data_IF_792183137686
#
_entry.id   IF_792183137686
#
_cell.length_a   1.000
_cell.length_b   1.000
_cell.length_c   1.000
_cell.angle_alpha   90.00
_cell.angle_beta   90.00
_cell.angle_gamma   90.00
#
_symmetry.space_group_name_H-M   'P 1'
#
loop_
_entity.id
_entity.type
_entity.pdbx_description
1 polymer ?
#
# COMPACT_ATOMS: atom_id res chain seq x y z
N UNK A 1 -61.78 10.90 -30.22
CA UNK A 1 -61.08 10.12 -29.50
C UNK A 1 -59.13 9.95 -29.45
N UNK A 2 -58.32 11.01 -28.67
CA UNK A 2 -57.07 10.48 -28.71
C UNK A 2 -57.21 9.47 -27.69
N UNK A 3 -56.19 8.55 -27.82
CA UNK A 3 -55.50 7.61 -26.69
C UNK A 3 -54.30 8.57 -26.51
N UNK A 4 -54.05 8.77 -25.59
CA UNK A 4 -52.84 8.96 -24.89
C UNK A 4 -51.73 7.81 -24.10
N UNK A 5 -51.03 7.55 -24.38
CA UNK A 5 -50.26 6.35 -24.17
C UNK A 5 -49.25 6.90 -23.39
N UNK A 6 -49.12 6.79 -21.78
CA UNK A 6 -48.33 7.10 -21.14
C UNK A 6 -47.54 6.20 -20.64
N UNK A 7 -46.33 6.54 -21.37
CA UNK A 7 -45.04 5.62 -21.04
C UNK A 7 -44.76 5.53 -19.40
N UNK A 8 -44.38 4.74 -18.77
CA UNK A 8 -43.60 4.47 -17.24
C UNK A 8 -42.69 4.42 -17.18
N UNK A 9 -41.63 5.39 -17.20
CA UNK A 9 -39.98 5.57 -17.86
C UNK A 9 -40.14 4.54 -16.14
N UNK A 10 -39.77 3.49 -15.52
CA UNK A 10 -39.26 3.30 -14.56
C UNK A 10 -37.23 2.84 -14.64
N UNK A 11 -37.48 4.37 -14.07
CA UNK A 11 -36.00 5.03 -13.47
C UNK A 11 -35.63 3.90 -12.57
N UNK A 12 -35.15 2.59 -12.95
CA UNK A 12 -34.04 1.55 -12.03
C UNK A 12 -33.04 2.31 -11.41
N UNK A 13 -33.06 3.36 -10.40
CA UNK A 13 -31.51 3.51 -9.86
C UNK A 13 -30.89 2.30 -8.98
N UNK A 14 -29.75 1.85 -10.02
CA UNK A 14 -28.87 1.08 -9.70
C UNK A 14 -28.48 2.31 -8.62
N UNK A 15 -28.45 1.92 -7.33
CA UNK A 15 -27.78 2.44 -5.86
C UNK A 15 -26.57 1.73 -6.13
N UNK A 16 -25.54 2.26 -6.69
CA UNK A 16 -24.03 1.39 -6.90
C UNK A 16 -24.11 1.61 -4.96
N UNK A 17 -24.13 0.39 -4.45
CA UNK A 17 -24.02 0.08 -3.20
C UNK A 17 -22.44 0.38 -3.26
N UNK A 18 -21.69 1.11 -2.05
CA UNK A 18 -20.20 1.35 -2.15
C UNK A 18 -20.21 -0.15 -1.72
N UNK A 19 -18.98 -0.49 -2.45
CA UNK A 19 -18.64 -1.45 -1.89
C UNK A 19 -17.71 -1.56 -0.24
N UNK A 20 -17.12 -2.41 0.53
CA UNK A 20 -16.66 -2.54 1.24
C UNK A 20 -15.82 -3.44 1.62
N UNK A 21 -14.16 -3.38 2.35
CA UNK A 21 -13.22 -3.62 2.79
C UNK A 21 -12.82 -3.74 3.94
N UNK A 22 -12.67 -4.68 4.55
CA UNK A 22 -12.78 -4.97 6.43
C UNK A 22 -12.12 -5.90 6.54
N UNK A 23 -11.17 -6.23 7.60
CA UNK A 23 -10.38 -7.29 8.76
C UNK A 23 -11.54 -7.80 9.13
N UNK A 24 -11.88 -9.55 8.85
CA UNK A 24 -12.40 -10.28 9.64
C UNK A 24 -11.43 -11.38 10.80
N UNK A 25 -12.44 -11.60 11.35
CA UNK A 25 -11.73 -13.11 12.09
C UNK A 25 -10.83 -14.12 10.73
N UNK A 26 -9.39 -13.97 11.00
CA UNK A 26 -8.37 -14.97 10.64
C UNK A 26 -8.64 -14.66 8.58
N UNK A 27 -9.38 -13.58 8.29
CA UNK A 27 -9.95 -13.16 6.90
C UNK A 27 -9.84 -11.83 6.27
N UNK A 28 -9.42 -11.80 5.59
CA UNK A 28 -10.54 -10.46 4.57
C UNK A 28 -11.51 -10.45 4.66
N UNK A 29 -12.24 -9.65 4.19
CA UNK A 29 -14.15 -9.61 3.93
C UNK A 29 -14.06 -7.96 2.61
N UNK A 30 -13.99 -8.86 1.85
CA UNK A 30 -14.78 -7.69 0.34
C UNK A 30 -16.20 -7.86 0.33
N UNK A 31 -17.00 -6.91 1.03
CA UNK A 31 -18.99 -6.72 0.71
C UNK A 31 -18.95 -7.99 1.62
N UNK A 32 -18.40 -8.61 2.88
CA UNK A 32 -18.95 -8.93 4.11
C UNK A 32 -18.92 -10.75 3.60
N UNK A 33 -17.85 -10.68 1.87
CA UNK A 33 -17.44 -12.09 1.74
C UNK A 33 -16.20 -12.33 1.96
N UNK A 34 -15.60 -13.30 1.96
CA UNK A 34 -13.75 -13.81 2.15
C UNK A 34 -13.62 -13.32 1.09
N UNK A 35 -12.42 -13.16 1.06
CA UNK A 35 -11.33 -12.29 0.15
C UNK A 35 -9.76 -12.59 0.31
N UNK A 36 -9.51 -13.32 -0.61
CA UNK A 36 -7.66 -13.44 -0.34
C UNK A 36 -6.89 -12.25 -1.45
N UNK A 37 -5.81 -11.29 -0.72
CA UNK A 37 -5.92 -10.72 -1.54
C UNK A 37 -4.75 -11.40 -2.23
N UNK A 38 -4.56 -11.04 -3.11
CA UNK A 38 -3.20 -11.27 -4.45
C UNK A 38 -3.15 -10.18 -5.00
N UNK A 39 -1.58 -9.66 -4.69
CA UNK A 39 -1.18 -8.08 -4.74
C UNK A 39 0.10 -8.24 -5.95
N UNK A 40 0.23 -7.91 -7.03
CA UNK A 40 1.34 -7.50 -7.31
C UNK A 40 2.06 -6.17 -6.79
N UNK A 41 3.29 -6.11 -6.60
CA UNK A 41 3.87 -4.36 -6.46
C UNK A 41 3.94 -3.55 -7.85
N UNK A 42 3.33 -2.46 -8.40
CA UNK A 42 4.44 -1.78 -9.56
C UNK A 42 4.63 -0.39 -8.98
N UNK A 43 5.11 -0.09 -9.59
CA UNK A 43 6.08 1.60 -9.22
C UNK A 43 5.91 2.04 -10.46
N UNK A 44 4.47 2.72 -10.34
CA UNK A 44 4.04 3.91 -11.59
C UNK A 44 5.51 4.87 -11.85
N UNK A 45 6.53 5.35 -11.09
CA UNK A 45 7.43 5.99 -11.54
C UNK A 45 8.44 5.26 -12.15
N UNK A 46 8.50 3.90 -12.12
CA UNK A 46 9.51 3.26 -13.29
C UNK A 46 9.05 3.01 -14.30
N UNK A 47 7.49 3.15 -14.70
CA UNK A 47 7.01 2.68 -15.58
C UNK A 47 6.33 4.09 -15.71
N UNK A 48 6.34 3.99 -17.84
CA UNK A 48 6.09 5.17 -18.44
C UNK A 48 4.44 5.04 -18.62
N UNK A 49 4.10 5.67 -18.35
CA UNK A 49 2.57 5.98 -18.07
C UNK A 49 1.54 5.32 -19.04
N UNK A 50 2.19 5.43 -20.69
CA UNK A 50 1.68 5.21 -21.51
C UNK A 50 1.84 3.19 -21.17
N UNK A 51 2.82 2.76 -20.65
CA UNK A 51 2.61 1.13 -20.06
C UNK A 51 1.88 0.77 -19.45
N UNK A 52 1.23 1.81 -18.04
CA UNK A 52 0.59 1.46 -16.77
C UNK A 52 -0.55 0.33 -17.02
N UNK A 53 -1.64 0.76 -18.24
CA UNK A 53 -2.54 -0.19 -18.41
C UNK A 53 -2.02 -1.45 -18.61
N UNK A 54 -1.16 -1.36 -19.52
CA UNK A 54 -0.41 -3.02 -20.13
C UNK A 54 -0.23 -3.57 -19.29
N UNK A 55 1.19 -3.15 -18.28
CA UNK A 55 1.48 -3.74 -17.04
C UNK A 55 0.58 -4.29 -15.88
N UNK A 56 -0.83 -3.54 -15.53
CA UNK A 56 -1.60 -4.32 -14.85
C UNK A 56 -2.62 -5.30 -15.68
N UNK A 57 -2.79 -5.28 -16.73
CA UNK A 57 -3.77 -6.13 -17.56
C UNK A 57 -2.35 -7.44 -17.16
N UNK A 58 -1.55 -7.17 -17.23
CA UNK A 58 0.22 -8.71 -17.52
C UNK A 58 -0.11 -9.20 -15.74
N UNK A 59 -0.12 -7.88 -14.90
CA UNK A 59 -0.72 -8.80 -13.25
C UNK A 59 -1.99 -9.64 -13.05
N UNK A 60 -2.75 -8.84 -13.98
CA UNK A 60 -4.62 -9.42 -14.02
C UNK A 60 -4.03 -11.12 -14.31
N UNK A 61 -3.26 -11.25 -15.92
CA UNK A 61 -3.33 -12.30 -16.12
C UNK A 61 -2.43 -13.34 -15.60
N UNK A 62 -1.42 -12.95 -14.61
CA UNK A 62 -1.01 -13.64 -13.48
C UNK A 62 -1.82 -14.57 -12.31
N UNK A 63 -3.14 -13.68 -12.69
CA UNK A 63 -4.32 -14.33 -11.11
C UNK A 63 -4.16 -12.85 -10.14
N UNK A 64 -3.46 -12.25 -10.41
CA UNK A 64 -3.68 -11.19 -8.82
C UNK A 64 -4.84 -10.24 -8.89
N UNK A 65 -5.30 -10.15 -8.55
CA UNK A 65 -6.81 -9.14 -7.79
C UNK A 65 -6.42 -7.70 -7.18
N UNK A 66 -5.49 -7.76 -7.60
CA UNK A 66 -4.83 -6.24 -6.23
C UNK A 66 -3.34 -5.69 -6.78
N UNK A 67 -3.48 -4.24 -7.06
CA UNK A 67 -1.91 -4.14 -7.25
C UNK A 67 -1.38 -3.21 -5.81
N UNK A 68 -0.57 -3.83 -5.54
CA UNK A 68 0.45 -2.57 -4.26
C UNK A 68 0.84 -1.52 -5.04
N UNK A 69 0.96 -0.39 -4.37
CA UNK A 69 1.95 1.17 -4.93
C UNK A 69 2.72 2.00 -3.77
N UNK A 70 3.86 2.32 -4.00
CA UNK A 70 4.50 3.41 -3.32
C UNK A 70 4.46 4.41 -3.66
N UNK A 71 4.08 5.55 -2.67
CA UNK A 71 3.87 6.94 -3.24
C UNK A 71 5.61 7.42 -2.79
N UNK A 72 6.37 7.77 -3.86
CA UNK A 72 7.62 8.48 -3.74
C UNK A 72 7.64 10.15 -3.35
N UNK A 73 7.96 10.52 -2.11
CA UNK A 73 8.05 11.84 -1.84
C UNK A 73 8.94 12.53 -2.89
N UNK A 74 9.94 12.03 -2.56
CA UNK A 74 10.94 12.58 -3.27
C UNK A 74 10.90 12.95 -4.95
N UNK A 75 9.75 12.14 -5.55
CA UNK A 75 8.85 12.38 -6.63
C UNK A 75 8.22 13.66 -6.97
N UNK A 76 7.26 13.01 -5.89
CA UNK A 76 6.48 14.72 -5.72
C UNK A 76 6.44 15.80 -5.40
N UNK A 77 7.65 15.89 -4.47
CA UNK A 77 8.33 17.10 -3.77
C UNK A 77 9.33 17.61 -4.08
N UNK A 78 9.72 17.52 -5.59
CA UNK A 78 11.31 17.85 -5.79
C UNK A 78 11.64 19.23 -5.22
N UNK A 79 11.52 20.14 -5.27
CA UNK A 79 10.98 21.55 -4.47
C UNK A 79 10.39 21.69 -3.25
N UNK A 80 10.93 21.65 -1.78
CA UNK A 80 10.00 22.16 -0.87
C UNK A 80 9.13 22.99 -1.11
N UNK A 81 7.53 22.86 -0.64
CA UNK A 81 5.91 23.20 -0.89
C UNK A 81 5.73 23.15 -2.42
N UNK A 82 6.03 22.65 -3.68
CA UNK A 82 5.56 22.35 -4.73
C UNK A 82 5.61 20.82 -5.36
N UNK A 83 4.39 20.38 -5.05
CA UNK A 83 3.68 19.32 -5.20
C UNK A 83 3.43 19.09 -6.71
N UNK A 84 3.70 18.04 -7.03
CA UNK A 84 3.31 17.48 -8.71
C UNK A 84 2.69 16.47 -8.70
N UNK A 85 1.28 16.37 -8.93
CA UNK A 85 0.57 15.41 -9.49
C UNK A 85 0.14 15.23 -10.47
N UNK A 86 0.68 15.06 -11.33
CA UNK A 86 0.55 15.38 -13.27
C UNK A 86 0.98 14.80 -13.61
N UNK A 87 1.05 14.27 -15.45
CA UNK A 87 0.93 13.47 -16.01
C UNK A 87 1.93 12.00 -15.52
N UNK A 88 3.12 11.95 -15.58
CA UNK A 88 3.89 10.88 -15.09
C UNK A 88 3.75 10.73 -13.53
N UNK A 89 3.26 11.25 -12.86
CA UNK A 89 3.20 11.90 -11.33
C UNK A 89 1.39 11.32 -11.02
N UNK A 90 0.65 10.99 -11.75
CA UNK A 90 -0.47 11.29 -11.57
C UNK A 90 -0.60 10.14 -10.81
N UNK A 91 -1.11 9.57 -9.76
CA UNK A 91 -1.19 8.67 -8.91
C UNK A 91 -2.37 8.36 -8.54
N UNK A 92 -3.71 9.36 -8.80
CA UNK A 92 -4.75 8.52 -9.34
C UNK A 92 -5.35 8.41 -10.13
N UNK A 93 -4.93 8.77 -11.55
CA UNK A 93 -4.76 7.91 -12.47
C UNK A 93 -4.44 7.02 -12.36
N UNK A 94 -3.44 6.69 -12.08
CA UNK A 94 -2.51 5.11 -11.92
C UNK A 94 -3.74 4.14 -11.23
N UNK A 95 -4.51 4.57 -10.10
CA UNK A 95 -5.36 4.06 -9.67
C UNK A 95 -6.71 3.75 -10.26
N UNK A 96 -7.47 4.92 -11.09
CA UNK A 96 -8.07 4.56 -11.60
C UNK A 96 -7.88 3.50 -13.73
N UNK A 97 -6.98 3.57 -13.64
CA UNK A 97 -6.40 2.65 -14.66
C UNK A 97 -6.40 1.13 -14.10
N UNK A 98 -5.95 1.11 -12.48
CA UNK A 98 -6.20 -0.07 -11.70
C UNK A 98 -7.76 -0.53 -11.80
N UNK A 99 -8.23 -0.06 -11.40
CA UNK A 99 -9.87 0.23 -11.40
C UNK A 99 -10.68 -0.65 -12.76
N UNK A 100 -10.11 0.08 -13.85
CA UNK A 100 -10.71 -0.59 -15.18
C UNK A 100 -10.88 -1.92 -15.48
N UNK A 101 -8.98 -2.06 -14.88
CA UNK A 101 -9.05 -3.38 -14.69
C UNK A 101 -9.65 -3.82 -13.60
N UNK A 102 -10.31 -3.96 -13.36
CA UNK A 102 -11.34 -4.71 -12.03
C UNK A 102 -10.43 -5.10 -11.17
N UNK A 103 -9.03 -3.99 -10.62
CA UNK A 103 -8.07 -4.68 -9.42
C UNK A 103 -8.17 -3.59 -8.74
N UNK A 104 -7.87 -4.25 -7.46
CA UNK A 104 -7.92 -3.29 -5.95
C UNK A 104 -6.82 -2.53 -6.31
N UNK A 105 -6.28 -1.13 -5.17
CA UNK A 105 -5.09 -0.98 -4.90
C UNK A 105 -5.31 -1.01 -3.46
N UNK A 106 -3.38 -1.52 -3.07
CA UNK A 106 -2.56 -0.88 -1.51
C UNK A 106 -2.09 0.01 -1.96
N UNK A 107 -2.22 1.47 -1.09
CA UNK A 107 -1.08 1.96 -1.13
C UNK A 107 -0.22 2.15 0.20
N UNK A 108 0.72 2.85 -0.28
CA UNK A 108 1.92 2.53 0.35
C UNK A 108 2.42 3.99 0.72
N UNK A 109 1.92 5.19 1.31
CA UNK A 109 2.81 6.21 1.52
C UNK A 109 4.05 6.90 1.79
N UNK A 110 4.13 5.91 2.68
CA UNK A 110 5.28 6.48 3.53
C UNK A 110 4.97 7.02 4.61
N UNK A 111 5.77 7.71 5.28
CA UNK A 111 7.06 9.36 4.43
C UNK A 111 7.94 8.25 3.75
N UNK A 112 8.71 7.18 4.82
CA UNK A 112 9.91 6.57 4.01
C UNK A 112 9.15 5.03 3.51
N UNK A 113 9.62 4.77 2.51
CA UNK A 113 9.14 3.47 1.78
C UNK A 113 10.01 2.43 1.01
N UNK A 114 11.31 2.88 1.35
CA UNK A 114 12.69 1.85 0.63
C UNK A 114 12.13 1.72 -0.68
N UNK A 115 12.11 0.72 -1.19
CA UNK A 115 11.56 0.29 -2.56
C UNK A 115 12.78 0.29 -2.94
N UNK A 116 13.78 0.12 -2.53
CA UNK A 116 15.14 0.16 -3.84
C UNK A 116 15.15 1.78 -4.43
N UNK A 117 14.83 2.86 -3.60
CA UNK A 117 14.58 4.09 -4.31
C UNK A 117 15.52 4.75 -3.09
N UNK A 118 16.16 6.26 -3.63
CA UNK A 118 16.97 7.16 -3.32
C UNK A 118 16.26 7.37 -1.93
N UNK A 119 16.85 7.36 -1.21
CA UNK A 119 16.99 7.69 0.07
C UNK A 119 15.55 7.10 0.99
N UNK A 120 15.15 5.92 0.42
CA UNK A 120 13.88 5.35 0.74
C UNK A 120 12.27 6.33 0.13
N UNK A 121 12.86 7.42 -0.78
CA UNK A 121 11.73 8.40 -0.95
C UNK A 121 11.50 9.40 -0.41
N UNK A 122 12.62 9.85 0.40
CA UNK A 122 12.78 11.38 1.49
C UNK A 122 13.41 12.27 0.43
N UNK A 123 12.51 13.57 0.53
CA UNK A 123 13.48 14.37 -0.71
C UNK A 123 14.77 14.90 -0.13
N UNK A 124 15.56 14.69 -0.53
CA UNK A 124 16.89 15.13 -1.04
C UNK A 124 16.89 17.06 0.31
N UNK A 125 16.10 17.35 0.11
CA UNK A 125 15.97 18.72 0.34
C UNK A 125 15.82 19.16 2.14
N UNK A 126 15.45 17.77 2.83
CA UNK A 126 15.24 17.82 3.72
C UNK A 126 16.30 18.34 4.70
N UNK A 127 17.83 17.32 4.13
CA UNK A 127 19.19 17.84 4.74
C UNK A 127 19.34 19.12 4.01
N UNK A 128 19.45 19.83 3.99
CA UNK A 128 19.50 21.42 4.24
C UNK A 128 19.12 22.04 5.14
N UNK A 129 18.19 21.16 6.49
CA UNK A 129 18.39 21.65 7.77
C UNK A 129 19.20 21.06 8.32
N UNK A 130 19.95 21.80 9.15
CA UNK A 130 20.95 21.46 9.90
C UNK A 130 20.28 20.49 10.76
N UNK A 131 20.84 19.28 11.30
CA UNK A 131 20.37 18.10 12.47
C UNK A 131 19.29 17.90 12.39
N UNK A 132 18.38 17.59 11.17
CA UNK A 132 17.47 17.07 11.17
C UNK A 132 17.49 15.63 11.70
N UNK A 133 16.26 15.16 11.46
CA UNK A 133 16.29 13.72 12.24
C UNK A 133 15.04 13.36 11.63
N UNK A 134 15.09 12.60 11.00
CA UNK A 134 14.51 11.84 9.96
C UNK A 134 13.81 10.64 10.93
N UNK A 135 12.87 10.00 10.20
CA UNK A 135 11.96 9.02 10.59
C UNK A 135 12.32 9.40 12.37
N UNK A 136 11.75 10.06 12.97
CA UNK A 136 11.55 10.86 14.20
C UNK A 136 10.30 11.69 14.35
N UNK A 137 10.05 12.03 15.42
CA UNK A 137 9.34 13.36 15.63
C UNK A 137 9.84 14.47 16.12
N UNK A 138 11.05 14.92 15.38
CA UNK A 138 11.85 16.07 14.40
C UNK A 138 10.86 17.15 14.26
N UNK A 139 10.41 18.63 14.99
CA UNK A 139 9.27 19.12 14.37
C UNK A 139 9.30 19.28 13.09
N UNK A 140 10.28 19.58 12.07
CA UNK A 140 10.60 19.97 10.82
C UNK A 140 10.33 19.04 10.34
N UNK A 141 10.93 18.01 10.51
CA UNK A 141 10.02 16.67 9.38
C UNK A 141 9.06 16.21 9.42
N UNK A 142 8.65 16.17 10.84
CA UNK A 142 6.82 16.21 11.12
C UNK A 142 5.84 16.97 10.72
N UNK A 143 6.22 18.22 10.07
CA UNK A 143 5.74 19.39 9.78
C UNK A 143 5.62 18.67 7.67
N UNK A 144 6.78 18.73 7.31
CA UNK A 144 6.69 18.63 6.20
C UNK A 144 6.08 16.73 5.54
N UNK A 145 6.60 15.85 6.55
CA UNK A 145 5.40 14.68 6.53
C UNK A 145 4.42 14.94 6.48
N UNK A 146 4.08 15.63 7.53
CA UNK A 146 1.85 16.05 7.64
C UNK A 146 1.73 16.55 6.15
N UNK A 147 2.27 17.96 5.44
CA UNK A 147 2.42 18.33 3.89
C UNK A 147 2.15 17.18 3.21
N UNK A 148 3.37 16.69 2.84
CA UNK A 148 3.09 15.71 1.87
C UNK A 148 1.93 14.52 1.87
N UNK A 149 1.93 13.76 3.26
CA UNK A 149 0.84 12.97 3.14
C UNK A 149 -1.11 13.30 3.21
N UNK A 150 -0.92 14.77 3.44
CA UNK A 150 -2.15 15.63 3.05
C UNK A 150 -2.31 15.86 2.10
N UNK A 151 -1.20 16.39 0.57
CA UNK A 151 -0.93 16.20 -0.67
C UNK A 151 -1.72 14.83 -1.35
N UNK A 152 -1.33 13.50 -1.02
CA UNK A 152 -1.35 12.63 -1.09
C UNK A 152 -2.79 12.32 -0.62
N UNK A 153 -3.44 12.57 0.23
CA UNK A 153 -4.41 12.30 0.76
C UNK A 153 -5.38 13.01 -0.11
N UNK A 154 -5.71 13.97 -0.77
CA UNK A 154 -6.44 14.83 -1.88
C UNK A 154 -6.41 14.11 -2.75
N UNK A 155 -5.01 13.35 -3.36
CA UNK A 155 -5.59 12.62 -4.54
C UNK A 155 -6.00 11.35 -4.87
N UNK A 156 -5.99 10.17 -3.01
CA UNK A 156 -6.05 9.18 -3.35
C UNK A 156 -7.56 8.55 -1.97
N UNK A 157 -7.84 9.20 -1.10
CA UNK A 157 -8.71 9.71 -0.54
C UNK A 157 -10.10 9.13 -0.66
N UNK A 158 -10.63 10.11 -2.33
CA UNK A 158 -11.69 10.15 -2.52
C UNK A 158 -11.94 8.45 -3.70
N UNK A 159 -10.80 7.95 -3.69
CA UNK A 159 -10.33 6.23 -4.50
C UNK A 159 -10.62 5.36 -3.33
N UNK A 160 -10.74 5.71 -2.29
CA UNK A 160 -11.26 4.39 -0.87
C UNK A 160 -12.41 3.53 -1.48
N UNK A 161 -12.52 2.64 -1.16
CA UNK A 161 -13.57 1.54 -2.43
C UNK A 161 -14.75 1.68 -1.45
N UNK A 162 -15.18 2.35 -0.38
CA UNK A 162 -16.15 3.16 0.17
C UNK A 162 -16.89 4.09 -0.28
N UNK A 163 -16.27 4.65 -1.30
CA UNK A 163 -16.33 6.16 -2.30
C UNK A 163 -16.94 5.53 -3.64
N UNK A 164 -16.69 4.32 -3.76
CA UNK A 164 -16.66 4.14 -5.14
C UNK A 164 -15.45 3.42 -5.94
N UNK A 165 -14.59 4.04 -5.25
CA UNK A 165 -12.88 4.10 -5.79
C UNK A 165 -12.33 1.78 -5.90
N UNK A 166 -11.11 1.94 -5.52
CA UNK A 166 -10.61 0.79 -5.54
C UNK A 166 -9.64 0.52 -4.07
N UNK A 167 -9.24 1.78 -3.25
CA UNK A 167 -8.00 1.57 -2.67
C UNK A 167 -8.89 1.05 -1.49
N UNK A 168 -8.42 -0.40 -0.84
CA UNK A 168 -8.47 -1.17 0.14
C UNK A 168 -7.85 -1.01 1.49
N UNK A 169 -6.36 -0.96 0.98
CA UNK A 169 -5.61 -0.77 2.27
C UNK A 169 -4.86 0.39 2.01
N UNK A 170 -4.34 0.94 3.29
CA UNK A 170 -3.39 1.80 3.50
C UNK A 170 -2.34 1.16 4.67
N UNK A 171 -1.03 1.90 4.17
CA UNK A 171 0.27 1.67 4.99
C UNK A 171 0.45 2.74 5.61
N UNK A 172 0.81 2.59 7.32
CA UNK A 172 1.60 3.43 8.04
C UNK A 172 3.05 2.96 7.80
N UNK A 173 4.14 4.15 7.77
CA UNK A 173 5.49 3.82 7.55
C UNK A 173 6.11 3.09 7.03
N UNK A 174 7.31 2.06 6.48
CA UNK A 174 7.59 1.03 6.17
C UNK A 174 8.78 0.42 7.20
N UNK A 175 8.35 -0.98 7.40
CA UNK A 175 9.49 -1.61 8.36
C UNK A 175 10.06 -0.66 9.41
N UNK A 176 9.33 0.00 10.27
CA UNK A 176 10.47 1.15 11.04
C UNK A 176 10.73 0.24 12.21
N UNK A 177 9.69 -1.12 12.86
CA UNK A 177 11.00 -2.05 13.65
C UNK A 177 12.64 -2.69 13.43
N UNK A 178 12.25 -2.38 11.99
CA UNK A 178 14.26 -2.62 11.82
C UNK A 178 14.73 -1.63 11.80
N UNK A 179 14.27 -0.37 12.28
CA UNK A 179 14.84 0.94 12.13
C UNK A 179 15.23 1.41 13.35
N UNK A 180 13.86 1.71 14.30
CA UNK A 180 13.74 2.50 15.43
C UNK A 180 12.96 1.72 16.45
N UNK A 181 12.63 2.14 17.68
CA UNK A 181 11.50 1.86 18.70
C UNK A 181 10.65 2.56 19.00
N UNK A 182 10.28 3.52 18.88
CA UNK A 182 9.49 4.91 19.19
C UNK A 182 8.26 4.68 18.13
N UNK A 183 7.19 3.69 19.29
CA UNK A 183 5.95 4.01 19.34
C UNK A 183 5.21 5.51 18.76
N UNK A 184 5.54 6.13 19.10
CA UNK A 184 5.51 7.78 19.26
C UNK A 184 5.16 8.21 18.19
N UNK A 185 6.40 8.32 17.75
CA UNK A 185 6.67 8.38 16.10
C UNK A 185 5.51 7.65 15.05
N UNK A 186 5.36 6.53 15.08
CA UNK A 186 4.63 5.49 14.49
C UNK A 186 3.10 6.13 14.67
N UNK A 187 2.36 6.35 16.01
CA UNK A 187 1.13 6.63 16.27
C UNK A 187 1.05 8.25 15.71
N UNK A 188 1.84 9.12 15.34
CA UNK A 188 2.39 10.30 14.94
C UNK A 188 1.74 10.10 13.25
N UNK A 189 2.66 9.39 12.57
CA UNK A 189 2.58 8.65 11.05
C UNK A 189 0.87 8.09 11.28
N UNK A 190 0.36 7.51 11.82
CA UNK A 190 -1.16 6.73 11.92
C UNK A 190 -2.07 7.86 11.65
N UNK A 191 -2.05 8.59 12.93
CA UNK A 191 -3.03 10.16 12.74
C UNK A 191 -2.37 11.00 11.32
N UNK A 192 -1.62 11.60 11.23
CA UNK A 192 -1.21 12.06 10.13
C UNK A 192 -1.82 11.64 8.65
N UNK A 193 -1.98 10.16 8.40
CA UNK A 193 -2.60 9.22 7.50
C UNK A 193 -4.05 9.57 7.54
N UNK A 194 -4.81 9.11 8.97
CA UNK A 194 -6.10 9.53 9.16
C UNK A 194 -6.55 10.96 8.68
N UNK A 195 -5.37 11.91 9.08
CA UNK A 195 -5.78 13.13 8.80
C UNK A 195 -5.91 13.95 7.85
N UNK A 196 -5.50 13.10 6.65
CA UNK A 196 -5.24 13.19 5.73
C UNK A 196 -6.48 12.24 4.57
N UNK A 197 -7.06 11.83 5.22
CA UNK A 197 -8.51 11.26 4.73
C UNK A 197 -8.70 9.70 4.58
N UNK A 198 -7.75 8.88 5.05
CA UNK A 198 -7.82 7.83 4.85
C UNK A 198 -8.37 6.95 6.40
N UNK A 199 -9.89 7.26 6.44
CA UNK A 199 -10.96 6.66 7.45
C UNK A 199 -11.19 5.32 7.42
N UNK A 200 -11.26 5.46 6.23
CA UNK A 200 -12.58 4.13 5.45
C UNK A 200 -11.66 2.92 5.11
N UNK A 201 -10.73 2.56 5.03
CA UNK A 201 -9.94 1.05 5.21
C UNK A 201 -9.05 0.95 5.85
N UNK A 202 -8.73 -0.27 6.24
CA UNK A 202 -7.88 -0.64 7.44
C UNK A 202 -6.31 -0.05 6.72
N UNK A 203 -6.03 0.30 8.11
CA UNK A 203 -4.37 1.18 8.04
C UNK A 203 -3.85 -0.34 8.46
N UNK A 204 -2.42 -0.34 7.59
CA UNK A 204 -1.29 -1.44 8.45
C UNK A 204 -0.23 -1.36 8.77
N UNK A 205 0.54 -1.80 8.87
CA UNK A 205 2.13 -1.72 9.48
C UNK A 205 2.96 -3.20 8.87
N UNK A 206 3.80 -2.97 8.39
CA UNK A 206 4.62 -4.21 8.47
C UNK A 206 6.20 -3.74 8.88
N UNK A 207 6.97 -5.55 9.04
CA UNK A 207 7.86 -5.39 9.86
C UNK A 207 7.73 -7.24 9.20
N UNK A 208 9.42 -7.05 9.88
CA UNK A 208 10.03 -8.48 9.36
C UNK A 208 9.78 -9.14 10.93
N UNK A 209 9.11 -10.54 11.33
CA UNK A 209 8.46 -11.41 12.28
C UNK A 209 9.44 -10.93 13.29
N UNK A 210 10.56 -11.11 13.74
CA UNK A 210 11.53 -10.73 14.73
C UNK A 210 10.80 -8.89 15.22
N UNK A 211 10.72 -7.91 14.69
CA UNK A 211 10.32 -6.99 15.05
C UNK A 211 9.13 -6.27 15.58
N UNK A 212 8.02 -7.05 15.35
CA UNK A 212 6.27 -6.94 16.04
C UNK A 212 6.56 -6.27 16.89
N UNK A 213 7.09 -6.47 18.29
CA UNK A 213 7.43 -5.55 19.22
C UNK A 213 7.81 -4.63 19.54
N UNK A 214 8.72 -3.98 18.60
CA UNK A 214 9.54 -3.25 18.75
C UNK A 214 8.67 -1.75 18.75
N UNK A 215 7.79 -1.64 18.06
CA UNK A 215 6.92 -0.57 17.76
C UNK A 215 5.75 -0.54 17.04
N UNK A 216 5.04 -1.88 16.79
CA UNK A 216 3.45 -2.19 16.55
C UNK A 216 2.51 -1.84 16.85
N UNK A 217 1.29 -0.70 16.48
CA UNK A 217 0.55 -0.31 17.45
C UNK A 217 -0.83 -1.55 17.14
N UNK A 218 -1.29 -1.40 18.71
CA UNK A 218 -2.24 -2.46 18.39
C UNK A 218 -3.52 -1.65 17.35
N UNK A 219 -3.96 -0.77 16.96
CA UNK A 219 -4.82 -0.41 16.36
C UNK A 219 -4.76 -0.79 14.71
N UNK A 220 -3.78 -0.88 14.66
CA UNK A 220 -3.53 -1.62 13.05
C UNK A 220 -3.65 -2.68 12.52
N UNK A 221 -3.68 -3.12 11.42
CA UNK A 221 -3.42 -4.35 11.15
C UNK A 221 -1.72 -4.51 10.99
N UNK A 222 -1.26 -5.66 11.31
CA UNK A 222 -0.05 -6.04 11.61
C UNK A 222 0.46 -7.10 10.31
N UNK A 223 1.22 -7.14 9.28
CA UNK A 223 1.68 -7.85 8.00
C UNK A 223 3.68 -7.70 8.05
N UNK A 224 3.67 -9.29 8.10
CA UNK A 224 4.62 -9.67 7.77
C UNK A 224 5.76 -9.36 6.04
N UNK A 225 6.71 -9.88 6.50
CA UNK A 225 7.89 -9.22 5.36
C UNK A 225 8.87 -10.36 5.10
N UNK A 226 8.73 -10.93 4.31
CA UNK A 226 10.03 -12.08 3.73
C UNK A 226 9.90 -12.66 2.63
N UNK A 227 11.14 -12.96 2.16
CA UNK A 227 11.55 -13.81 0.77
C UNK A 227 11.35 -14.89 0.51
N UNK A 228 11.65 -15.34 -0.78
CA UNK A 228 11.79 -16.88 -1.64
C UNK A 228 12.66 -17.54 -0.61
N UNK A 229 12.25 -19.11 -0.39
CA UNK A 229 12.86 -19.83 0.48
C UNK A 229 13.03 -19.52 1.71
N UNK A 230 11.97 -18.83 2.11
CA UNK A 230 11.90 -18.64 3.61
C UNK A 230 10.60 -19.65 4.30
N UNK A 231 11.10 -19.88 5.97
CA UNK A 231 9.94 -21.05 6.20
C UNK A 231 8.27 -20.63 6.51
N UNK A 232 8.16 -20.44 5.61
CA UNK A 232 6.47 -19.22 5.77
C UNK A 232 5.94 -19.65 6.83
N UNK A 233 5.73 -20.82 7.48
CA UNK A 233 5.28 -21.30 9.00
C UNK A 233 6.14 -20.44 10.41
N UNK A 234 6.93 -20.36 10.13
CA UNK A 234 7.84 -19.68 11.08
C UNK A 234 7.70 -18.19 11.04
N UNK A 235 7.17 -17.88 9.91
CA UNK A 235 6.82 -16.40 9.70
C UNK A 235 5.53 -15.76 9.95
N UNK A 236 4.75 -16.44 9.69
CA UNK A 236 3.63 -16.57 10.45
C UNK A 236 3.43 -16.89 11.62
N UNK A 237 4.18 -17.97 12.36
CA UNK A 237 3.84 -18.57 13.83
C UNK A 237 4.21 -17.41 14.96
N UNK A 238 4.73 -15.98 14.66
CA UNK A 238 5.16 -15.20 15.36
C UNK A 238 3.95 -14.17 15.28
N UNK A 239 3.60 -13.99 14.60
CA UNK A 239 2.62 -13.36 14.14
C UNK A 239 0.97 -13.99 14.96
N UNK A 240 0.60 -15.28 14.39
CA UNK A 240 -0.20 -15.79 15.46
C UNK A 240 -0.15 -15.74 16.37
N UNK A 241 0.68 -16.29 17.42
CA UNK A 241 0.86 -16.22 18.33
C UNK A 241 0.84 -15.03 19.05
N UNK A 242 1.03 -13.50 18.53
CA UNK A 242 0.97 -12.23 19.11
C UNK A 242 -0.59 -11.71 18.76
N UNK A 243 -1.35 -12.41 17.69
CA UNK A 243 -2.30 -11.68 16.64
C UNK A 243 -3.51 -12.81 16.04
N UNK A 244 -3.71 -13.79 17.23
CA UNK A 244 -4.28 -15.02 16.50
C UNK A 244 -5.39 -14.56 15.75
N UNK A 245 -6.63 -13.85 15.57
CA UNK A 245 -7.51 -13.73 15.19
C UNK A 245 -7.17 -12.24 13.58
N UNK A 246 -5.67 -12.19 13.48
CA UNK A 246 -5.46 -11.48 12.83
C UNK A 246 -5.72 -12.55 11.33
N UNK A 247 -5.78 -11.84 9.94
CA UNK A 247 -5.67 -12.31 8.79
C UNK A 247 -3.96 -12.12 8.60
N UNK A 248 -3.55 -13.90 8.02
CA UNK A 248 -2.42 -13.78 7.56
C UNK A 248 -1.96 -13.17 6.24
N UNK A 249 -0.95 -12.13 6.36
CA UNK A 249 -0.70 -11.45 4.66
C UNK A 249 1.35 -11.35 5.20
N UNK A 250 1.62 -11.15 3.97
CA UNK A 250 2.79 -11.18 3.39
C UNK A 250 2.93 -9.90 2.46
N UNK A 251 2.85 -8.72 3.21
CA UNK A 251 2.99 -7.86 2.09
C UNK A 251 3.92 -6.83 1.88
N UNK A 252 5.22 -7.79 1.54
CA UNK A 252 6.41 -8.31 0.75
C UNK A 252 6.99 -9.27 0.98
N UNK A 253 6.82 -9.61 -0.96
CA UNK A 253 7.25 -11.38 -0.79
C UNK A 253 8.35 -11.02 -1.78
N UNK A 254 9.78 -11.20 -1.34
CA UNK A 254 10.57 -10.84 -2.58
C UNK A 254 11.64 -11.84 -3.25
N UNK A 255 11.46 -11.40 -4.40
CA UNK A 255 12.00 -12.70 -5.40
C UNK A 255 13.34 -12.98 -5.92
N UNK A 256 14.11 -11.89 -5.11
CA UNK A 256 15.44 -11.61 -5.20
C UNK A 256 16.05 -11.16 -3.85
N UNK A 257 17.06 -10.30 -4.12
CA UNK A 257 18.35 -9.35 -3.00
C UNK A 257 18.46 -8.37 -4.04
N UNK A 258 18.72 -7.36 -3.05
CA UNK A 258 20.18 -5.80 -3.66
C UNK A 258 21.07 -6.35 -4.05
N UNK A 259 21.52 -6.21 -4.97
CA UNK A 259 22.67 -6.02 -6.09
C UNK A 259 23.86 -5.15 -4.90
N UNK A 260 25.18 -5.93 -5.11
CA UNK A 260 26.09 -5.12 -4.10
C UNK A 260 27.37 -4.90 -5.12
N UNK A 261 27.67 -3.74 -4.75
CA UNK A 261 28.85 -2.82 -5.79
C UNK A 261 30.20 -3.84 -5.14
N UNK A 262 31.05 -4.77 -6.69
CA UNK A 262 31.50 -5.75 -6.47
C UNK A 262 31.74 -7.02 -6.54
N UNK A 263 30.01 -7.08 -6.07
CA UNK A 263 29.34 -8.83 -6.09
C UNK A 263 28.34 -9.15 -7.48
N UNK A 264 28.45 -10.42 -7.32
CA UNK A 264 28.03 -11.12 -8.47
C UNK A 264 26.83 -10.57 -8.26
N UNK A 265 25.93 -10.27 -9.85
CA UNK A 265 24.36 -10.46 -9.35
C UNK A 265 23.68 -11.28 -8.45
N UNK A 266 22.25 -11.08 -7.96
CA UNK A 266 21.64 -12.43 -7.20
C UNK A 266 20.99 -12.70 -7.91
N UNK A 267 20.61 -14.05 -8.16
CA UNK A 267 19.68 -14.44 -9.51
C UNK A 267 18.15 -15.52 -8.72
N UNK A 268 17.38 -16.11 -8.54
CA UNK A 268 16.60 -16.53 -8.01
C UNK A 268 15.60 -17.39 -8.94
N UNK A 269 15.48 -18.58 -9.05
CA UNK A 269 14.98 -19.36 -9.93
C UNK A 269 13.50 -19.14 -9.41
N UNK A 270 12.58 -18.58 -10.79
CA UNK A 270 11.26 -18.17 -10.93
C UNK A 270 10.01 -19.59 -10.53
N UNK A 271 10.66 -20.03 -10.24
CA UNK A 271 9.95 -21.90 -9.43
C UNK A 271 9.69 -21.79 -7.60
N UNK A 272 10.67 -20.65 -7.10
CA UNK A 272 10.61 -20.52 -6.14
C UNK A 272 10.11 -19.15 -5.69
N UNK A 273 9.64 -18.29 -6.30
CA UNK A 273 8.56 -17.59 -6.43
C UNK A 273 7.10 -17.76 -6.23
N UNK A 274 7.19 -18.97 -7.61
CA UNK A 274 6.13 -19.48 -7.92
C UNK A 274 5.53 -20.69 -6.46
N UNK A 275 6.31 -21.43 -6.17
CA UNK A 275 6.03 -22.08 -4.71
C UNK A 275 5.88 -21.60 -3.05
N UNK A 276 6.82 -20.59 -3.40
CA UNK A 276 6.19 -19.66 -2.02
C UNK A 276 4.72 -18.84 -2.30
N UNK A 277 4.29 -18.30 -3.18
CA UNK A 277 3.05 -18.16 -3.20
C UNK A 277 1.90 -19.40 -3.44
N UNK A 278 2.31 -20.66 -3.72
CA UNK A 278 1.21 -22.02 -3.39
C UNK A 278 1.26 -21.97 -1.65
N UNK A 279 2.62 -22.05 -1.16
CA UNK A 279 2.49 -22.33 0.05
C UNK A 279 1.97 -21.36 0.96
N UNK A 280 1.79 -19.84 0.80
CA UNK A 280 1.33 -18.72 1.44
C UNK A 280 -0.47 -19.05 1.21
N UNK A 281 -1.06 -19.61 -0.14
CA UNK A 281 -1.96 -19.68 -0.65
C UNK A 281 -2.89 -20.28 0.03
N UNK A 282 -2.23 -21.65 0.88
CA UNK A 282 -2.54 -23.08 1.08
C UNK A 282 -2.63 -23.25 3.08
N UNK A 283 -2.25 -21.73 3.48
CA UNK A 283 -2.31 -21.48 4.89
C UNK A 283 -3.37 -20.45 5.24
#
# INVERSE_FOLDING_TARGET
MKKILSILLFAVSLSLMAQSFKVGDKTFLLNNKPFTVKAAELHYTRIPKEYWSHRIEMCKALGMNTICMYVFWNIHEQTEGKFDFTGQNDIAEFCRQAQKHGMYVIVRPGPYVCAEWEMGGLPWWLLNTQNIKLRTLDPYYMERTSAFIKEVGKQLAPLQINHGGNIIMVQVENEYGAYATDKQYIAAIRDIVKEAGFTDVPLFQCDWSSNFTNNALDDLLWTVNFGTGANIDQQFSRLKELRPETPLMCSEFWSGWFDHWGRKHETRPASTMVQGIKDMLDR
#
